data_IF_300029046489
#
_entry.id   IF_300029046489
#
_cell.length_a   1.000
_cell.length_b   1.000
_cell.length_c   1.000
_cell.angle_alpha   90.00
_cell.angle_beta   90.00
_cell.angle_gamma   90.00
#
_symmetry.space_group_name_H-M   'P 1'
#
loop_
_entity.id
_entity.type
_entity.pdbx_description
1 polymer ?
#
# COMPACT_ATOMS: atom_id res chain seq x y z
N UNK A 1 -0.17 1.75 13.58
CA UNK A 1 0.95 2.41 12.58
C UNK A 1 1.49 1.51 11.78
N UNK A 2 2.12 0.27 11.84
CA UNK A 2 2.44 -0.37 10.73
C UNK A 2 2.08 -0.91 9.16
N UNK A 3 0.54 -1.49 9.49
CA UNK A 3 -0.61 -0.99 8.55
C UNK A 3 -0.65 -0.38 7.91
N UNK A 4 -1.06 0.86 8.09
CA UNK A 4 -0.98 2.24 7.88
C UNK A 4 0.00 3.05 6.62
N UNK A 5 1.15 3.02 7.51
CA UNK A 5 2.58 3.31 6.95
C UNK A 5 2.84 2.60 5.48
N UNK A 6 2.53 0.71 5.72
CA UNK A 6 2.67 0.27 4.59
C UNK A 6 1.71 0.32 3.56
N UNK A 7 0.49 0.98 3.80
CA UNK A 7 -1.20 1.30 2.71
C UNK A 7 -0.13 2.36 2.17
N UNK A 8 0.23 3.59 3.07
CA UNK A 8 1.58 4.50 2.43
C UNK A 8 2.30 4.73 1.48
N UNK A 9 2.76 3.93 2.03
CA UNK A 9 3.69 3.45 1.17
C UNK A 9 3.73 2.57 -0.26
N UNK A 10 2.69 1.36 0.07
CA UNK A 10 2.12 1.22 -1.46
C UNK A 10 1.50 2.23 -2.37
N UNK A 11 0.66 2.89 -1.82
CA UNK A 11 -0.03 3.82 -2.32
C UNK A 11 0.93 5.42 -3.38
N UNK A 12 2.50 5.62 -2.45
CA UNK A 12 3.37 6.56 -2.83
C UNK A 12 4.05 5.47 -4.14
N UNK A 13 4.38 4.44 -4.07
CA UNK A 13 5.31 4.09 -5.10
C UNK A 13 4.36 3.25 -5.87
N UNK A 14 2.81 3.09 -5.94
CA UNK A 14 1.79 3.03 -6.98
C UNK A 14 2.13 3.93 -8.12
N UNK A 15 1.86 5.46 -7.29
CA UNK A 15 1.92 6.60 -8.18
C UNK A 15 3.31 7.31 -8.63
N UNK A 16 4.18 7.01 -8.26
CA UNK A 16 5.59 7.25 -8.66
C UNK A 16 5.89 6.43 -9.92
N UNK A 17 5.56 5.07 -9.76
CA UNK A 17 6.27 3.88 -10.51
C UNK A 17 5.25 3.89 -11.64
N UNK A 18 3.97 4.20 -11.35
CA UNK A 18 2.90 3.79 -12.47
C UNK A 18 3.05 2.04 -12.18
N UNK A 19 3.27 1.63 -11.09
CA UNK A 19 3.28 -0.35 -11.07
C UNK A 19 2.04 -0.92 -11.13
N UNK A 20 1.77 -2.02 -11.04
CA UNK A 20 0.65 -2.63 -10.75
C UNK A 20 1.02 -3.13 -9.58
N UNK A 21 -0.39 -2.99 -8.10
CA UNK A 21 -0.13 -4.08 -6.96
C UNK A 21 0.49 -4.97 -6.83
N UNK A 22 0.81 -6.13 -7.84
CA UNK A 22 1.30 -7.01 -7.81
C UNK A 22 2.23 -7.09 -8.17
N UNK A 23 3.01 -5.68 -8.56
CA UNK A 23 4.54 -5.77 -8.68
C UNK A 23 5.56 -5.40 -7.13
N UNK A 24 3.90 -4.88 -6.19
CA UNK A 24 4.96 -4.46 -5.34
C UNK A 24 4.33 -5.08 -3.73
N UNK A 25 3.69 -5.51 -4.30
CA UNK A 25 3.10 -6.47 -2.82
C UNK A 25 2.53 -7.86 -2.91
N UNK A 26 3.10 -8.64 -2.02
CA UNK A 26 3.02 -10.15 -2.64
C UNK A 26 1.73 -11.03 -1.43
N UNK A 27 1.28 -11.50 -2.96
CA UNK A 27 0.00 -11.51 -2.62
C UNK A 27 -0.14 -13.74 -2.31
N UNK A 28 -0.75 -14.22 -1.26
CA UNK A 28 -0.47 -15.49 -1.35
C UNK A 28 -0.35 -16.49 -2.67
N UNK A 29 -1.20 -16.28 -3.55
CA UNK A 29 -1.06 -16.72 -4.63
C UNK A 29 0.07 -16.61 -5.91
N UNK A 30 1.19 -15.94 -5.16
CA UNK A 30 1.95 -15.50 -6.34
C UNK A 30 3.24 -15.68 -5.51
N UNK A 31 4.78 -16.12 -6.62
CA UNK A 31 5.73 -16.43 -6.02
C UNK A 31 6.15 -14.97 -5.15
N UNK A 32 6.83 -15.33 -3.87
CA UNK A 32 7.39 -14.38 -3.59
C UNK A 32 8.12 -12.90 -3.93
N UNK A 33 9.22 -14.14 -4.88
CA UNK A 33 9.67 -12.96 -5.96
C UNK A 33 9.75 -12.42 -6.86
N UNK A 34 7.82 -12.12 -6.72
CA UNK A 34 7.37 -11.22 -7.74
C UNK A 34 6.86 -9.38 -7.25
N UNK A 35 7.18 -9.78 -6.16
CA UNK A 35 7.40 -8.71 -5.00
C UNK A 35 8.51 -7.73 -4.63
N UNK A 36 8.12 -6.16 -4.55
CA UNK A 36 9.07 -5.75 -4.35
C UNK A 36 9.94 -6.15 -2.97
N UNK A 37 11.34 -6.90 -3.23
CA UNK A 37 12.23 -7.39 -1.81
C UNK A 37 13.05 -6.02 -1.18
N UNK A 38 13.47 -6.08 -0.39
CA UNK A 38 14.43 -5.03 0.06
C UNK A 38 15.69 -5.00 -0.74
N UNK A 39 16.42 -6.25 -1.56
CA UNK A 39 17.58 -6.35 -2.18
C UNK A 39 17.20 -5.72 -3.69
N UNK A 40 15.91 -5.25 -3.75
CA UNK A 40 15.35 -4.57 -5.23
C UNK A 40 15.83 -2.76 -4.46
N UNK A 41 16.45 -2.56 -4.09
CA UNK A 41 16.51 -1.43 -2.95
C UNK A 41 17.68 -0.84 -3.11
N UNK A 42 18.30 -0.17 -3.78
CA UNK A 42 20.11 0.37 -3.52
C UNK A 42 19.75 1.91 -3.04
N UNK A 43 20.23 1.95 -1.96
CA UNK A 43 20.05 3.13 -1.33
C UNK A 43 22.15 3.78 -1.44
N UNK A 44 22.13 5.15 -1.56
CA UNK A 44 23.26 5.70 -2.15
C UNK A 44 23.12 7.15 -1.38
N UNK A 45 24.37 8.00 -0.57
CA UNK A 45 24.42 8.73 -0.48
C UNK A 45 25.90 9.50 -0.96
N UNK A 46 25.30 10.81 -1.52
CA UNK A 46 26.08 11.70 -2.28
C UNK A 46 26.14 12.91 -1.15
N UNK A 47 27.49 13.64 -1.76
CA UNK A 47 27.36 15.27 -1.48
C UNK A 47 27.12 16.54 -2.26
N UNK A 48 26.18 16.92 -1.83
CA UNK A 48 25.43 17.77 -2.83
C UNK A 48 26.12 19.38 -2.53
N UNK A 49 26.96 19.62 -3.18
CA UNK A 49 27.35 21.01 -3.07
C UNK A 49 26.33 22.40 -3.04
N UNK A 50 25.30 22.17 -3.81
CA UNK A 50 23.87 23.62 -3.47
C UNK A 50 23.38 23.75 -2.54
N UNK A 51 23.10 22.36 -1.69
CA UNK A 51 22.97 22.75 -0.65
C UNK A 51 23.54 22.65 0.92
N UNK A 52 25.05 22.06 0.54
CA UNK A 52 25.90 22.14 1.59
C UNK A 52 25.26 20.29 2.49
N UNK A 53 25.17 19.67 1.87
CA UNK A 53 24.51 18.30 2.71
C UNK A 53 24.25 17.33 2.05
N UNK A 54 24.80 16.01 2.99
CA UNK A 54 23.95 14.67 1.93
C UNK A 54 22.75 14.98 1.43
N UNK A 55 22.76 14.05 0.27
CA UNK A 55 21.94 13.80 -1.01
C UNK A 55 21.51 12.52 -0.43
N UNK A 56 20.45 11.97 0.17
CA UNK A 56 20.08 10.76 -0.37
C UNK A 56 19.78 10.15 -1.47
N UNK A 57 19.53 9.27 -2.22
CA UNK A 57 19.29 8.97 -3.19
C UNK A 57 18.89 7.13 -3.14
N UNK A 58 17.90 6.82 -4.28
CA UNK A 58 17.97 5.18 -3.90
C UNK A 58 17.30 4.67 -5.52
N UNK A 59 17.54 3.32 -5.83
CA UNK A 59 17.07 3.09 -7.15
C UNK A 59 16.08 1.75 -6.80
N UNK A 60 15.33 1.73 -7.25
CA UNK A 60 14.35 0.75 -7.11
C UNK A 60 14.07 -0.32 -8.45
N UNK A 61 14.50 -1.22 -8.10
CA UNK A 61 14.77 -2.50 -9.16
C UNK A 61 12.96 -3.28 -9.14
N UNK A 62 12.43 -2.82 -10.26
CA UNK A 62 11.40 -3.20 -10.28
C UNK A 62 11.38 -5.04 -11.90
N UNK A 63 10.90 -6.33 -10.90
CA UNK A 63 11.27 -7.20 -11.80
C UNK A 63 10.17 -8.01 -11.88
N UNK A 64 10.09 -9.04 -12.62
CA UNK A 64 9.13 -9.33 -13.61
C UNK A 64 7.21 -8.81 -13.64
N UNK A 65 8.04 -7.49 -14.31
CA UNK A 65 6.57 -6.88 -14.54
C UNK A 65 5.82 -8.01 -15.63
N UNK A 66 4.31 -7.60 -14.83
CA UNK A 66 3.46 -8.34 -16.14
C UNK A 66 3.82 -7.89 -17.60
N UNK A 67 4.23 -8.20 -18.68
CA UNK A 67 4.18 -8.06 -20.30
C UNK A 67 5.31 -8.20 -20.43
N UNK A 68 6.57 -8.13 -19.38
CA UNK A 68 7.94 -8.51 -19.96
C UNK A 68 7.81 -9.77 -20.31
N UNK A 69 8.85 -10.57 -20.78
CA UNK A 69 9.50 -12.08 -20.72
C UNK A 69 10.13 -11.77 -19.23
N UNK A 70 10.20 -13.19 -18.59
CA UNK A 70 10.62 -13.41 -17.28
C UNK A 70 12.08 -13.74 -17.61
N UNK A 71 12.98 -12.97 -18.46
CA UNK A 71 14.25 -12.55 -18.62
C UNK A 71 15.31 -12.14 -17.15
N UNK A 72 15.72 -12.29 -16.69
CA UNK A 72 16.56 -11.55 -15.89
C UNK A 72 17.18 -10.35 -15.79
N UNK A 73 17.49 -10.13 -17.31
CA UNK A 73 18.23 -9.00 -17.58
C UNK A 73 16.61 -7.47 -17.98
N UNK A 74 15.42 -8.12 -18.22
CA UNK A 74 14.07 -7.43 -18.37
C UNK A 74 13.96 -6.83 -17.06
N UNK A 75 14.66 -5.71 -16.33
CA UNK A 75 13.90 -5.00 -15.38
C UNK A 75 13.74 -3.59 -15.37
N UNK A 76 12.88 -3.12 -14.80
CA UNK A 76 12.82 -1.21 -14.59
C UNK A 76 13.52 -0.69 -13.41
N UNK A 77 14.01 -0.03 -13.56
CA UNK A 77 14.70 0.39 -12.45
C UNK A 77 14.00 2.47 -12.23
N UNK A 78 13.83 2.44 -11.54
CA UNK A 78 13.07 4.05 -11.17
C UNK A 78 14.53 4.21 -9.77
N UNK A 79 14.60 5.72 -10.43
CA UNK A 79 15.03 6.33 -8.91
C UNK A 79 14.33 6.95 -8.64
N UNK A 80 14.87 7.44 -7.21
CA UNK A 80 13.79 8.08 -5.98
C UNK A 80 15.04 9.15 -5.27
N UNK A 81 14.73 10.24 -5.13
CA UNK A 81 15.16 11.24 -4.48
C UNK A 81 14.57 11.85 -3.33
N UNK A 82 15.35 12.03 -2.09
CA UNK A 82 14.88 12.19 -0.85
C UNK A 82 14.63 14.16 -1.63
N UNK A 83 12.60 14.59 -1.10
CA UNK A 83 12.94 15.51 -1.33
C UNK A 83 12.70 16.41 0.05
N UNK A 84 12.50 18.06 -0.46
CA UNK A 84 12.31 18.82 0.71
C UNK A 84 11.78 18.44 1.89
N UNK A 85 11.69 18.60 3.37
CA UNK A 85 10.65 18.40 4.18
C UNK A 85 9.37 18.86 3.99
N UNK A 86 9.57 20.22 3.30
CA UNK A 86 7.94 20.90 3.17
C UNK A 86 6.98 19.45 2.17
N UNK A 87 7.91 18.40 1.15
CA UNK A 87 7.19 17.34 0.96
C UNK A 87 7.04 16.33 1.26
N UNK A 88 7.51 16.13 2.48
CA UNK A 88 7.64 14.98 3.40
C UNK A 88 6.40 13.88 3.84
N UNK A 89 4.98 14.31 3.29
CA UNK A 89 4.49 13.21 2.88
C UNK A 89 3.74 12.40 1.57
N UNK A 90 4.45 13.18 0.40
CA UNK A 90 4.55 12.50 -0.61
C UNK A 90 5.49 11.85 -0.74
N UNK A 91 7.23 11.93 -0.33
CA UNK A 91 7.87 11.28 -0.24
C UNK A 91 8.44 9.92 0.14
N UNK A 92 8.25 9.40 -1.06
CA UNK A 92 8.61 7.62 -1.09
C UNK A 92 10.00 7.02 -0.51
N UNK A 93 11.07 8.26 -0.59
CA UNK A 93 12.25 7.80 -0.34
C UNK A 93 12.34 7.84 1.51
N UNK A 94 11.37 9.27 1.67
CA UNK A 94 11.69 9.25 3.30
C UNK A 94 10.42 8.74 3.79
N UNK A 95 9.42 7.92 3.21
CA UNK A 95 8.77 6.88 4.14
C UNK A 95 9.31 5.33 4.06
N UNK A 96 10.30 4.86 3.31
CA UNK A 96 11.03 4.19 3.10
C UNK A 96 12.20 3.89 4.24
N UNK A 97 12.87 5.35 4.45
CA UNK A 97 14.47 5.23 5.31
C UNK A 97 13.29 5.42 6.52
N UNK A 98 12.29 5.93 6.81
CA UNK A 98 11.43 5.86 8.39
C UNK A 98 11.56 4.43 8.88
N UNK A 99 10.55 3.88 7.98
CA UNK A 99 10.52 2.65 7.79
C UNK A 99 11.47 1.51 7.91
N UNK A 100 12.38 2.04 7.58
CA UNK A 100 13.78 1.42 7.46
C UNK A 100 14.84 1.17 9.00
N UNK A 101 14.40 2.55 9.89
CA UNK A 101 15.33 2.90 10.65
C UNK A 101 14.16 1.98 11.95
N UNK A 102 13.17 2.29 12.19
CA UNK A 102 12.17 1.57 12.55
C UNK A 102 12.50 -0.27 12.85
N UNK A 103 12.71 -0.58 11.62
CA UNK A 103 12.92 -1.85 11.64
C UNK A 103 14.15 -2.63 11.97
N UNK A 104 15.42 -1.61 11.79
CA UNK A 104 16.77 -1.84 12.31
C UNK A 104 17.24 -2.37 11.09
N UNK A 105 16.74 -2.05 9.70
CA UNK A 105 17.55 -2.47 8.63
C UNK A 105 18.41 -2.64 8.21
N UNK A 106 19.02 -1.34 8.55
CA UNK A 106 20.59 -1.30 8.42
C UNK A 106 21.60 -1.89 8.57
N UNK A 107 22.83 -2.12 8.21
CA UNK A 107 24.20 -2.42 9.32
C UNK A 107 24.38 -1.36 10.13
N UNK A 108 25.39 -1.95 11.18
CA UNK A 108 25.84 -0.98 12.14
C UNK A 108 26.58 0.38 11.82
N UNK A 109 25.75 1.38 12.40
CA UNK A 109 26.47 3.17 11.93
C UNK A 109 25.35 3.50 11.22
N UNK A 110 23.90 3.20 11.28
CA UNK A 110 22.58 3.82 10.40
C UNK A 110 21.62 3.28 11.17
N UNK A 111 21.20 3.92 12.61
CA UNK A 111 20.86 3.53 13.08
C UNK A 111 19.64 4.96 13.67
N UNK A 112 19.61 6.07 13.43
CA UNK A 112 19.27 7.21 13.46
C UNK A 112 19.15 7.75 12.14
N UNK A 113 18.21 8.73 12.03
CA UNK A 113 18.30 9.70 10.69
C UNK A 113 19.28 10.58 10.83
N UNK A 114 19.86 10.73 11.88
CA UNK A 114 21.32 11.57 11.98
C UNK A 114 22.42 11.04 11.33
N UNK A 115 22.67 9.57 11.33
CA UNK A 115 23.37 8.81 10.99
C UNK A 115 23.38 8.38 9.43
N UNK A 116 21.99 8.76 8.98
CA UNK A 116 21.66 8.87 7.54
C UNK A 116 22.66 9.85 6.96
N UNK A 117 22.00 10.98 7.69
CA UNK A 117 22.63 12.46 6.82
C UNK A 117 24.05 12.83 7.41
N UNK A 118 24.83 11.98 7.93
CA UNK A 118 26.30 12.04 8.24
C UNK A 118 26.94 10.96 7.70
N UNK A 119 25.97 10.14 6.42
CA UNK A 119 26.58 8.93 5.61
C UNK A 119 27.70 9.25 5.50
N UNK A 120 29.36 8.44 4.78
CA UNK A 120 29.87 8.89 4.34
C UNK A 120 29.57 8.89 2.77
N UNK A 121 30.05 10.13 1.99
CA UNK A 121 29.39 10.32 0.60
C UNK A 121 30.80 10.24 -0.64
N UNK A 122 30.24 9.64 -2.04
CA UNK A 122 31.46 10.32 -2.87
C UNK A 122 30.97 10.72 -4.47
N UNK A 123 31.74 11.23 -5.34
CA UNK A 123 31.52 11.50 -6.29
C UNK A 123 29.98 10.72 -6.80
N UNK A 124 30.35 9.27 -7.15
CA UNK A 124 29.53 8.53 -7.54
C UNK A 124 28.68 7.65 -6.31
N UNK A 125 28.10 8.41 -5.75
CA UNK A 125 27.71 7.47 -4.66
C UNK A 125 28.30 7.01 -3.30
N UNK A 126 27.91 5.99 -2.60
CA UNK A 126 28.53 5.39 -1.44
C UNK A 126 27.18 5.01 -1.23
N UNK A 127 27.08 3.48 -1.08
CA UNK A 127 26.14 2.65 -0.58
C UNK A 127 25.84 2.46 0.85
N UNK A 128 24.51 2.20 0.99
CA UNK A 128 24.10 2.34 2.45
C UNK A 128 23.75 1.52 2.32
N UNK A 129 24.46 0.07 3.60
CA UNK A 129 24.20 -0.89 3.42
C UNK A 129 23.31 -1.46 3.86
N UNK A 130 22.22 -2.51 3.63
CA UNK A 130 21.21 -3.44 4.32
C UNK A 130 21.69 -4.46 4.85
N UNK A 131 21.10 -4.93 5.96
CA UNK A 131 21.54 -6.21 6.88
C UNK A 131 21.17 -7.49 5.62
N UNK A 132 21.69 -8.76 5.63
CA UNK A 132 21.94 -9.52 4.68
C UNK A 132 20.19 -10.46 5.04
N UNK A 133 19.77 -10.82 6.32
CA UNK A 133 18.98 -11.18 6.68
C UNK A 133 17.53 -10.06 6.51
N UNK A 134 17.74 -8.94 5.53
CA UNK A 134 16.49 -8.38 5.28
C UNK A 134 16.97 -8.40 3.79
N UNK A 135 17.79 -8.71 2.68
CA UNK A 135 17.35 -8.87 1.74
C UNK A 135 16.58 -9.96 0.70
N UNK A 136 15.84 -10.74 1.52
CA UNK A 136 14.92 -11.39 0.64
C UNK A 136 13.69 -11.12 1.30
N UNK A 137 13.52 -10.28 2.03
CA UNK A 137 12.31 -9.78 3.00
C UNK A 137 11.08 -9.10 2.05
N UNK A 138 10.02 -8.74 2.16
CA UNK A 138 9.30 -7.91 1.12
C UNK A 138 9.36 -6.75 1.90
N UNK A 139 9.33 -5.58 1.32
CA UNK A 139 9.32 -3.94 1.45
C UNK A 139 8.31 -3.79 1.99
N UNK A 140 6.83 -4.23 1.56
CA UNK A 140 5.92 -4.64 2.45
C UNK A 140 5.36 -5.69 3.23
N UNK A 141 5.86 -5.74 4.83
CA UNK A 141 5.87 -6.74 5.13
C UNK A 141 4.06 -7.08 5.79
N UNK A 142 3.87 -8.11 5.48
CA UNK A 142 2.48 -8.32 6.69
C UNK A 142 2.70 -8.49 8.13
N UNK A 143 1.70 -7.14 8.41
CA UNK A 143 1.76 -7.20 9.88
C UNK A 143 0.70 -8.49 10.04
N UNK A 144 1.47 -9.58 11.22
CA UNK A 144 1.03 -10.77 11.72
C UNK A 144 0.21 -10.17 12.40
N UNK A 145 -1.03 -10.49 11.55
CA UNK A 145 -2.26 -10.53 12.94
C UNK A 145 -2.07 -11.99 13.56
N UNK A 146 -1.56 -12.13 14.12
CA UNK A 146 -2.22 -13.07 15.64
C UNK A 146 -2.66 -12.20 16.58
N UNK A 147 -3.03 -11.22 16.83
CA UNK A 147 -3.68 -10.15 17.21
C UNK A 147 -4.98 -9.51 16.72
N UNK A 148 -5.77 -10.23 15.88
CA UNK A 148 -7.26 -9.54 16.07
C UNK A 148 -8.11 -10.15 15.50
N UNK A 149 -8.49 -11.49 15.86
CA UNK A 149 -10.15 -12.30 15.94
C UNK A 149 -10.49 -10.69 16.16
N UNK A 150 -10.77 -10.06 15.42
CA UNK A 150 -12.70 -10.17 15.77
C UNK A 150 -13.45 -11.12 15.31
N UNK A 151 -13.84 -11.70 16.47
CA UNK A 151 -15.07 -12.78 16.14
C UNK A 151 -16.17 -11.38 15.69
N UNK A 152 -15.95 -11.33 14.66
CA UNK A 152 -17.43 -11.28 14.05
C UNK A 152 -17.74 -12.61 13.78
N UNK A 153 -18.95 -13.52 14.61
CA UNK A 153 -19.24 -14.32 14.01
C UNK A 153 -20.14 -13.90 12.50
N UNK A 154 -20.07 -14.87 11.83
CA UNK A 154 -20.45 -15.12 10.62
C UNK A 154 -22.25 -14.97 10.76
N UNK A 155 -23.04 -15.58 11.67
CA UNK A 155 -24.35 -15.22 11.72
C UNK A 155 -24.96 -14.14 11.84
N UNK A 156 -24.22 -12.89 13.01
CA UNK A 156 -25.26 -11.62 12.61
C UNK A 156 -25.11 -10.66 11.20
N UNK A 157 -24.13 -11.20 10.04
CA UNK A 157 -24.08 -10.89 8.80
C UNK A 157 -25.41 -11.57 7.79
N UNK A 158 -25.90 -12.80 8.08
CA UNK A 158 -27.01 -13.10 7.82
C UNK A 158 -28.09 -12.19 8.07
N UNK A 159 -28.31 -11.85 9.14
CA UNK A 159 -29.68 -11.33 10.08
C UNK A 159 -29.99 -9.54 9.08
N UNK A 160 -28.79 -9.39 8.53
CA UNK A 160 -28.57 -7.48 7.65
C UNK A 160 -29.04 -7.90 6.42
N UNK A 161 -28.81 -9.48 5.57
CA UNK A 161 -29.19 -9.68 4.42
C UNK A 161 -30.44 -10.01 4.22
N UNK A 162 -31.18 -10.08 5.75
CA UNK A 162 -32.80 -10.92 5.30
C UNK A 162 -33.94 -10.19 5.52
N UNK A 163 -33.32 -8.93 5.53
CA UNK A 163 -34.05 -7.61 5.48
C UNK A 163 -34.56 -6.85 3.67
N UNK A 164 -34.94 -7.95 3.14
CA UNK A 164 -35.78 -7.07 1.46
C UNK A 164 -36.82 -5.70 1.91
N UNK A 165 -35.68 -4.60 1.73
CA UNK A 165 -36.51 -3.24 1.51
C UNK A 165 -37.99 -3.11 0.99
N UNK A 166 -39.08 -3.43 1.77
CA UNK A 166 -40.12 -3.31 1.92
C UNK A 166 -40.44 -1.66 1.89
N UNK A 167 -40.27 -0.36 0.58
CA UNK A 167 -40.45 0.58 0.78
C UNK A 167 -41.09 1.18 -0.51
N UNK A 168 -42.43 1.35 -0.41
CA UNK A 168 -42.83 1.52 -2.03
C UNK A 168 -43.67 0.99 -2.50
N UNK A 169 -44.95 1.03 -2.20
CA UNK A 169 -46.29 0.90 -2.92
C UNK A 169 -47.47 0.98 -2.09
N UNK A 170 -47.52 2.68 -1.78
CA UNK A 170 -49.01 3.08 -1.38
C UNK A 170 -50.26 2.49 -2.70
N UNK A 171 -51.17 1.94 -1.96
CA UNK A 171 -52.32 1.94 -2.79
C UNK A 171 -53.17 1.62 -1.71
N UNK A 172 -54.14 2.34 -1.29
CA UNK A 172 -55.31 2.77 -1.38
C UNK A 172 -56.16 1.78 -0.62
N UNK A 173 -56.48 1.59 0.68
CA UNK A 173 -57.70 1.04 1.02
C UNK A 173 -59.03 1.88 1.85
N UNK A 174 -60.17 2.31 1.04
CA UNK A 174 -61.21 2.17 1.59
C UNK A 174 -61.41 2.51 3.00
N UNK A 175 -62.32 3.37 3.31
CA UNK A 175 -63.24 3.54 3.75
C UNK A 175 -64.47 4.83 3.02
N UNK A 176 -65.97 4.27 3.29
CA UNK A 176 -67.14 3.57 3.59
C UNK A 176 -68.53 4.04 3.39
N UNK A 177 -68.81 2.76 3.14
CA UNK A 177 -70.33 3.14 3.58
C UNK A 177 -71.23 3.33 2.32
N UNK A 178 -72.74 2.49 2.87
CA UNK A 178 -74.19 2.47 2.48
C UNK A 178 -74.63 2.05 0.90
N UNK A 179 -75.12 0.68 1.30
CA UNK A 179 -76.95 0.35 1.31
C UNK A 179 -77.86 1.14 0.11
N UNK A 180 -78.77 -0.11 -0.22
CA UNK A 180 -80.18 0.20 -0.76
C UNK A 180 -79.71 0.69 -2.47
N UNK A 181 -80.75 -0.43 -3.53
CA UNK A 181 -81.50 -1.31 -2.87
C UNK A 181 -82.33 -1.35 -4.83
N UNK A 182 -82.45 -2.34 -5.04
CA UNK A 182 -84.03 -2.64 -5.98
C UNK A 182 -83.68 -2.53 -7.45
N UNK A 183 -83.95 -3.53 -7.92
CA UNK A 183 -84.77 -3.84 -9.42
C UNK A 183 -84.49 -2.80 -10.87
N UNK A 184 -85.30 -3.36 -11.86
CA UNK A 184 -85.30 -4.48 -12.27
C UNK A 184 -85.72 -4.42 -13.68
N UNK A 185 -85.20 -5.43 -14.88
CA UNK A 185 -85.83 -5.38 -16.18
C UNK A 185 -84.79 -4.85 -17.43
N UNK A 186 -84.03 -5.85 -18.01
CA UNK A 186 -84.44 -5.57 -19.58
C UNK A 186 -85.30 -5.24 -20.73
N UNK A 187 -85.24 -4.42 -21.79
CA UNK A 187 -84.44 -4.70 -22.79
C UNK A 187 -84.05 -3.49 -23.02
#
# INVERSE_FOLDING_TARGET
MRQLLNITLFLNIMVDTRSRGGDIAWDRKTPRTTCLLWEDIKLYSFWNEEIEAVDLRANFTFRHLKGMKLEPSQCKAVPFSLFPTAMAKEDTLRLILVMALMDDVFESGFQTWSDLMAAPTSKNGRIIPIKESFLKLPLLRKVHTDIFTLTQEPEQLRDLQSQPKRLGREDSSRCTASAVALHSHSP
#
